data_IF_870197092470
#
_entry.id   IF_870197092470
#
_cell.length_a   1.000
_cell.length_b   1.000
_cell.length_c   1.000
_cell.angle_alpha   90.00
_cell.angle_beta   90.00
_cell.angle_gamma   90.00
#
_symmetry.space_group_name_H-M   'P 1'
#
loop_
_entity.id
_entity.type
_entity.pdbx_description
1 polymer ?
#
# COMPACT_ATOMS: atom_id res chain seq x y z
N UNK A 1 41.17 -5.61 -3.76
CA UNK A 1 40.84 -4.93 -2.12
C UNK A 1 40.27 -5.98 -1.54
N UNK A 2 40.69 -5.78 -0.09
CA UNK A 2 40.09 -6.90 1.26
C UNK A 2 39.06 -7.23 0.47
N UNK A 3 37.75 -6.20 0.14
CA UNK A 3 36.36 -7.05 0.39
C UNK A 3 36.32 -8.18 -0.81
N UNK A 4 37.33 -7.72 -2.36
CA UNK A 4 37.01 -8.51 -2.72
C UNK A 4 37.20 -9.79 -2.66
N UNK A 5 38.85 -10.30 -2.02
CA UNK A 5 39.38 -11.59 -1.22
C UNK A 5 37.93 -12.36 -0.57
N UNK A 6 37.52 -11.44 0.73
CA UNK A 6 36.85 -11.84 1.25
C UNK A 6 35.25 -12.77 1.10
N UNK A 7 34.90 -11.76 -0.29
CA UNK A 7 33.86 -12.42 -0.49
C UNK A 7 33.98 -13.73 -1.15
N UNK A 8 35.09 -13.77 -2.54
CA UNK A 8 35.37 -14.95 -3.04
C UNK A 8 36.01 -16.01 -1.96
N UNK A 9 36.70 -15.87 -0.92
CA UNK A 9 36.76 -16.82 -0.03
C UNK A 9 35.31 -17.22 0.27
N UNK A 10 34.65 -16.35 1.32
CA UNK A 10 32.98 -16.48 1.65
C UNK A 10 32.55 -17.86 0.49
N UNK A 11 32.51 -17.29 -0.25
CA UNK A 11 31.72 -18.19 -1.79
C UNK A 11 32.16 -19.61 -1.94
N UNK A 12 33.53 -19.63 -1.71
CA UNK A 12 34.07 -21.09 -1.29
C UNK A 12 33.75 -22.10 -0.72
N UNK A 13 33.28 -21.43 0.74
CA UNK A 13 32.86 -22.29 1.90
C UNK A 13 31.58 -23.46 1.93
N UNK A 14 30.89 -23.06 1.47
CA UNK A 14 29.68 -23.73 1.18
C UNK A 14 29.09 -23.74 -0.74
N UNK A 15 28.50 -24.97 -1.02
CA UNK A 15 28.45 -24.87 -2.38
C UNK A 15 26.83 -24.32 -2.53
N UNK A 16 26.04 -24.14 -1.70
CA UNK A 16 24.55 -23.57 -1.70
C UNK A 16 24.68 -22.49 -1.12
N UNK A 17 25.14 -21.39 -0.78
CA UNK A 17 25.42 -20.55 0.00
C UNK A 17 26.34 -19.43 -0.52
N UNK A 18 26.27 -18.51 -1.65
CA UNK A 18 26.72 -17.19 -1.78
C UNK A 18 26.52 -16.23 -2.07
N UNK A 19 27.42 -15.60 -1.42
CA UNK A 19 27.05 -13.58 -1.14
C UNK A 19 27.07 -13.12 -3.00
N UNK A 20 25.96 -12.22 -2.70
CA UNK A 20 26.21 -11.45 -3.99
C UNK A 20 26.22 -10.02 -3.88
N UNK A 21 27.20 -9.80 -4.54
CA UNK A 21 27.66 -8.21 -4.16
C UNK A 21 27.46 -7.01 -5.49
N UNK A 22 27.35 -5.96 -5.11
CA UNK A 22 27.12 -4.75 -5.90
C UNK A 22 28.41 -3.98 -5.22
N UNK A 23 29.47 -3.34 -6.10
CA UNK A 23 30.70 -2.61 -5.99
C UNK A 23 30.84 -1.62 -7.06
N UNK A 24 30.65 -0.01 -6.59
CA UNK A 24 30.93 1.25 -7.62
C UNK A 24 31.75 2.15 -6.71
N UNK A 25 32.26 2.90 -6.47
CA UNK A 25 32.97 4.21 -6.45
C UNK A 25 32.27 5.51 -6.34
N UNK A 26 31.13 5.54 -7.51
CA UNK A 26 30.72 6.38 -7.97
C UNK A 26 29.05 6.46 -7.73
N UNK A 27 28.38 5.24 -7.29
CA UNK A 27 27.15 4.46 -7.36
C UNK A 27 26.53 3.53 -6.59
N UNK A 28 25.58 3.33 -5.77
CA UNK A 28 25.52 1.97 -5.07
C UNK A 28 23.54 1.90 -4.66
N UNK A 29 23.09 1.01 -5.08
CA UNK A 29 21.86 0.49 -4.76
C UNK A 29 21.71 0.47 -3.33
N UNK A 30 20.89 1.17 -2.61
CA UNK A 30 20.40 0.67 -1.49
C UNK A 30 18.82 1.03 -1.20
N UNK A 31 18.04 -0.16 -0.61
CA UNK A 31 17.10 -0.46 -0.57
C UNK A 31 15.98 -0.32 -2.16
N UNK A 32 15.57 1.59 -2.32
CA UNK A 32 14.70 1.70 -2.72
C UNK A 32 15.74 2.99 -3.61
N UNK A 33 16.78 2.64 -3.67
CA UNK A 33 17.54 4.29 -4.39
C UNK A 33 18.45 3.55 -4.48
N UNK A 34 19.22 4.81 -5.85
CA UNK A 34 20.72 4.77 -6.11
C UNK A 34 21.21 5.69 -5.62
N UNK A 35 21.73 5.91 -4.99
CA UNK A 35 22.93 6.70 -4.41
C UNK A 35 24.26 6.62 -5.44
N UNK A 36 24.07 7.86 -5.65
CA UNK A 36 25.09 8.62 -6.78
C UNK A 36 26.00 9.72 -5.69
N UNK A 37 27.35 9.44 -6.53
CA UNK A 37 28.58 10.90 -5.72
C UNK A 37 28.36 11.70 -6.94
N UNK A 38 27.79 13.13 -6.99
CA UNK A 38 27.57 14.33 -7.54
C UNK A 38 28.79 15.19 -7.22
N UNK A 39 29.64 15.29 -7.31
CA UNK A 39 30.97 16.02 -6.96
C UNK A 39 31.19 15.90 -5.66
N UNK A 40 31.16 16.58 -4.26
CA UNK A 40 30.67 16.38 -2.82
C UNK A 40 29.53 16.07 -2.63
N UNK A 41 28.94 16.04 -2.82
CA UNK A 41 26.92 16.14 -2.52
C UNK A 41 26.96 14.66 -3.18
N UNK A 42 25.68 13.69 -2.08
CA UNK A 42 25.08 12.54 -2.40
C UNK A 42 23.68 13.15 -3.42
N UNK A 43 23.24 12.52 -4.46
CA UNK A 43 22.00 12.36 -4.90
C UNK A 43 21.67 11.39 -5.32
N UNK A 44 20.58 11.16 -5.07
CA UNK A 44 19.85 9.74 -4.76
C UNK A 44 18.65 9.76 -6.33
N UNK A 45 18.28 8.77 -6.53
CA UNK A 45 17.19 8.42 -7.42
C UNK A 45 16.63 7.17 -7.77
N UNK A 46 15.53 7.08 -7.63
CA UNK A 46 14.80 5.65 -7.68
C UNK A 46 15.32 4.55 -8.16
N UNK A 47 15.69 3.69 -7.51
CA UNK A 47 16.38 2.41 -7.87
C UNK A 47 14.71 1.12 -8.53
N UNK A 48 14.63 0.65 -9.38
CA UNK A 48 13.92 -0.34 -10.19
C UNK A 48 14.39 -1.20 -10.24
N UNK A 49 14.21 -2.37 -9.53
CA UNK A 49 14.95 -3.77 -10.15
C UNK A 49 14.38 -4.09 -11.37
N UNK A 50 15.41 -4.67 -12.27
CA UNK A 50 15.01 -5.36 -13.80
C UNK A 50 13.92 -6.11 -13.49
N UNK A 51 13.60 -7.41 -12.33
CA UNK A 51 12.42 -8.17 -12.24
C UNK A 51 10.66 -7.35 -11.70
N UNK A 52 10.94 -5.25 -11.88
CA UNK A 52 9.76 -5.05 -11.93
C UNK A 52 9.26 -5.08 -12.95
N UNK A 53 8.29 -5.44 -13.12
CA UNK A 53 7.25 -5.47 -14.38
C UNK A 53 6.13 -4.07 -14.46
N UNK A 54 6.25 -3.43 -13.18
CA UNK A 54 5.05 -2.13 -13.58
C UNK A 54 3.99 -2.31 -13.83
N UNK A 55 3.80 -3.20 -12.94
CA UNK A 55 1.76 -3.62 -13.20
C UNK A 55 1.40 -3.03 -11.81
N UNK A 56 0.80 -2.36 -12.35
CA UNK A 56 -0.19 -1.50 -11.44
C UNK A 56 -1.82 -2.17 -12.05
N UNK A 57 -2.62 -2.15 -10.74
CA UNK A 57 -3.89 -2.13 -10.31
C UNK A 57 -4.35 -1.66 -11.73
N UNK A 58 -5.20 -2.60 -12.43
CA UNK A 58 -6.23 -2.15 -13.59
C UNK A 58 -7.24 -1.33 -13.25
N UNK A 59 -7.51 -0.05 -13.67
CA UNK A 59 -8.76 0.91 -13.43
C UNK A 59 -10.28 0.19 -12.88
N UNK A 60 -10.82 -0.74 -14.29
CA UNK A 60 -11.74 -1.51 -13.83
C UNK A 60 -11.77 -2.28 -13.09
N UNK A 61 -10.87 -2.58 -12.37
CA UNK A 61 -10.97 -3.59 -11.99
C UNK A 61 -11.51 -4.14 -10.12
N UNK A 62 -11.75 -4.92 -9.79
CA UNK A 62 -13.14 -5.23 -8.62
C UNK A 62 -12.15 -4.57 -6.49
N UNK A 63 -11.55 -3.47 -7.17
CA UNK A 63 -11.05 -2.83 -5.63
C UNK A 63 -11.78 -1.33 -5.55
N UNK A 64 -11.51 -1.33 -4.52
CA UNK A 64 -12.26 0.19 -3.80
C UNK A 64 -11.64 1.37 -4.67
N UNK A 65 -12.72 1.98 -4.75
CA UNK A 65 -12.35 3.34 -5.63
C UNK A 65 -11.44 4.19 -5.18
N UNK A 66 -10.81 4.13 -3.50
CA UNK A 66 -10.42 5.26 -3.45
C UNK A 66 -8.74 4.44 -2.91
N UNK A 67 -8.27 3.38 -3.48
CA UNK A 67 -6.86 2.78 -3.67
C UNK A 67 -6.81 2.52 -4.79
N UNK A 68 -7.71 2.78 -6.06
CA UNK A 68 -7.11 3.19 -7.30
C UNK A 68 -6.53 4.16 -7.96
N UNK A 69 -7.42 4.82 -7.66
CA UNK A 69 -6.81 6.89 -7.51
C UNK A 69 -6.22 7.12 -6.62
N UNK A 70 -6.02 6.60 -5.30
CA UNK A 70 -4.70 7.11 -4.68
C UNK A 70 -3.19 6.55 -5.34
N UNK A 71 -2.78 5.68 -6.40
CA UNK A 71 -1.73 5.11 -6.81
C UNK A 71 -1.27 6.03 -7.46
N UNK A 72 -1.62 6.76 -8.50
CA UNK A 72 -1.31 7.99 -8.89
C UNK A 72 -0.19 8.84 -8.25
N UNK A 73 -1.13 9.76 -7.36
CA UNK A 73 -0.60 10.30 -6.28
C UNK A 73 0.88 9.50 -4.94
N UNK A 74 0.60 8.39 -4.73
CA UNK A 74 1.52 8.11 -4.32
C UNK A 74 2.51 7.76 -5.00
N UNK A 75 2.62 7.02 -5.93
CA UNK A 75 4.02 6.53 -6.69
C UNK A 75 4.29 8.36 -7.16
N UNK A 76 3.90 9.41 -7.72
CA UNK A 76 4.71 10.73 -7.74
C UNK A 76 4.95 11.70 -6.44
N UNK A 77 4.48 11.46 -5.34
CA UNK A 77 5.22 11.53 -3.85
C UNK A 77 6.00 10.74 -3.47
N UNK A 78 6.02 10.13 -3.73
CA UNK A 78 7.26 9.02 -3.68
C UNK A 78 8.30 9.30 -4.74
N UNK A 79 8.34 10.07 -5.85
CA UNK A 79 9.45 9.79 -6.62
C UNK A 79 9.48 11.55 -6.44
N UNK A 80 8.93 12.42 -5.98
CA UNK A 80 9.22 13.81 -5.26
C UNK A 80 10.03 13.74 -3.77
N UNK A 81 9.89 12.65 -3.31
CA UNK A 81 10.46 12.57 -1.73
C UNK A 81 12.07 11.48 -2.20
N UNK A 82 12.44 11.33 -3.07
CA UNK A 82 13.57 9.93 -3.42
C UNK A 82 13.97 10.75 -4.09
N UNK A 83 13.66 11.60 -5.38
CA UNK A 83 15.08 12.40 -6.07
C UNK A 83 15.34 14.13 -5.91
N UNK A 84 16.75 13.59 -5.65
CA UNK A 84 17.45 14.88 -5.44
C UNK A 84 17.03 16.11 -6.69
N UNK A 85 17.04 15.33 -7.88
CA UNK A 85 16.64 16.43 -9.09
C UNK A 85 15.83 16.56 -9.52
N UNK A 86 14.90 18.09 -9.62
CA UNK A 86 14.06 18.17 -10.47
C UNK A 86 13.68 17.10 -11.96
N UNK A 87 14.63 17.22 -12.52
CA UNK A 87 14.06 17.45 -14.22
C UNK A 87 13.96 15.48 -14.52
N UNK A 88 14.79 14.97 -12.95
CA UNK A 88 14.49 13.06 -12.99
C UNK A 88 13.00 13.19 -12.51
N UNK A 89 12.26 13.58 -12.26
CA UNK A 89 11.16 13.85 -11.53
C UNK A 89 9.82 13.71 -12.62
N UNK A 90 10.14 14.79 -13.81
CA UNK A 90 8.87 14.70 -15.01
C UNK A 90 8.91 13.99 -15.78
N UNK A 91 10.63 13.26 -16.19
CA UNK A 91 10.99 12.00 -17.14
C UNK A 91 10.17 10.80 -16.40
N UNK A 92 9.92 10.73 -15.19
CA UNK A 92 9.67 9.31 -14.69
C UNK A 92 7.71 9.85 -14.06
N UNK A 93 7.86 10.80 -14.21
CA UNK A 93 6.10 11.11 -13.88
C UNK A 93 5.26 10.92 -15.48
N UNK A 94 6.22 11.18 -16.22
CA UNK A 94 5.55 10.91 -18.06
C UNK A 94 5.66 9.19 -18.24
N UNK A 95 6.93 8.33 -17.48
CA UNK A 95 6.87 7.19 -17.25
C UNK A 95 5.49 6.54 -16.58
N UNK A 96 5.55 7.08 -15.85
CA UNK A 96 4.28 6.45 -14.93
C UNK A 96 2.88 7.01 -15.27
N UNK A 97 2.78 8.08 -15.90
CA UNK A 97 1.57 8.64 -16.86
C UNK A 97 1.13 7.18 -18.25
N UNK A 98 2.22 6.90 -18.79
CA UNK A 98 1.94 6.02 -19.59
C UNK A 98 1.90 3.92 -19.46
N UNK A 99 2.32 4.01 -18.27
CA UNK A 99 2.14 2.45 -17.16
C UNK A 99 0.74 3.02 -16.50
N UNK A 100 0.24 3.94 -16.57
CA UNK A 100 -1.32 3.89 -15.36
C UNK A 100 -1.91 4.03 -16.71
N UNK A 101 -1.82 4.50 -17.86
CA UNK A 101 -2.53 4.66 -19.34
C UNK A 101 -2.93 3.61 -19.82
N UNK A 102 -1.98 2.34 -19.90
CA UNK A 102 -2.00 1.08 -19.94
C UNK A 102 -3.27 0.28 -19.21
N UNK A 103 -2.91 0.97 -17.98
CA UNK A 103 -3.88 0.16 -16.87
C UNK A 103 -5.58 0.68 -16.88
N UNK A 104 -5.76 1.93 -18.49
CA UNK A 104 -6.91 2.41 -18.29
C UNK A 104 -7.50 3.28 -17.13
N UNK A 105 -6.44 4.21 -16.37
CA UNK A 105 -6.70 5.03 -15.75
C UNK A 105 -6.89 6.13 -16.33
N UNK A 106 -8.03 7.06 -15.94
CA UNK A 106 -8.72 8.50 -16.80
C UNK A 106 -7.15 9.37 -16.46
N UNK A 107 -7.41 10.17 -16.99
CA UNK A 107 -6.03 11.45 -17.67
C UNK A 107 -6.38 12.41 -16.46
N UNK A 108 -7.33 12.73 -16.23
CA UNK A 108 -7.55 13.88 -15.37
C UNK A 108 -7.45 13.51 -13.93
N UNK A 109 -7.36 11.76 -13.63
CA UNK A 109 -6.99 11.43 -12.35
C UNK A 109 -5.04 11.15 -11.86
N UNK A 110 -4.70 10.94 -13.36
CA UNK A 110 -2.95 10.94 -13.12
C UNK A 110 -2.73 11.86 -13.14
N UNK A 111 -3.23 13.23 -14.05
CA UNK A 111 -2.69 14.57 -13.84
C UNK A 111 -2.98 15.45 -12.34
N UNK A 112 -4.44 15.34 -12.51
CA UNK A 112 -4.34 16.03 -10.56
C UNK A 112 -3.74 15.30 -9.35
N UNK A 113 -2.98 14.39 -9.68
CA UNK A 113 -2.06 13.38 -8.83
C UNK A 113 -0.99 13.69 -8.84
N UNK A 114 -0.61 14.02 -10.18
CA UNK A 114 1.04 14.23 -10.31
C UNK A 114 1.12 15.59 -9.99
N UNK A 115 -0.25 16.97 -10.40
CA UNK A 115 -0.32 18.40 -9.97
C UNK A 115 -0.17 18.11 -8.58
N UNK A 116 -0.98 17.70 -7.93
CA UNK A 116 -0.90 17.38 -6.45
C UNK A 116 0.53 17.48 -5.77
N UNK A 117 0.98 16.17 -6.33
CA UNK A 117 1.91 15.77 -5.85
C UNK A 117 3.68 16.95 -6.14
N UNK A 118 3.15 17.12 -7.63
CA UNK A 118 4.43 18.61 -7.89
C UNK A 118 4.38 19.92 -6.83
N UNK A 119 2.85 20.05 -6.62
CA UNK A 119 2.65 21.44 -5.78
C UNK A 119 3.49 21.45 -4.08
N UNK A 120 3.95 19.78 -3.40
CA UNK A 120 4.24 19.56 -2.22
C UNK A 120 6.06 19.87 -2.43
N UNK A 121 6.95 20.49 -1.94
CA UNK A 121 8.15 21.18 -2.26
C UNK A 121 8.76 20.20 -1.22
N UNK A 122 9.83 19.30 -1.95
CA UNK A 122 10.49 17.84 -1.55
C UNK A 122 10.98 17.77 0.08
N UNK A 123 11.61 19.46 0.80
CA UNK A 123 11.48 19.82 1.65
C UNK A 123 10.56 19.69 2.55
N UNK A 124 9.34 19.54 2.78
CA UNK A 124 8.58 19.46 3.01
C UNK A 124 8.14 17.94 4.00
N UNK A 125 7.84 17.38 2.40
CA UNK A 125 8.32 15.83 2.54
C UNK A 125 9.55 14.89 3.60
N UNK A 126 10.58 15.58 3.33
CA UNK A 126 11.13 14.93 4.73
C UNK A 126 11.33 14.83 6.14
N UNK A 127 10.36 16.28 6.47
CA UNK A 127 9.96 16.79 7.45
C UNK A 127 9.07 15.58 8.21
N UNK A 128 9.69 14.72 9.59
CA UNK A 128 8.90 13.87 10.21
C UNK A 128 7.24 14.48 10.41
N UNK A 129 6.52 14.49 10.32
CA UNK A 129 5.23 14.18 10.54
C UNK A 129 5.04 13.70 12.39
N UNK A 130 4.60 14.39 13.01
CA UNK A 130 4.64 14.09 14.28
C UNK A 130 2.82 13.33 14.13
N UNK A 131 2.95 12.07 14.65
CA UNK A 131 1.36 11.73 14.33
C UNK A 131 0.72 12.48 14.95
N UNK A 132 -0.37 12.97 14.13
CA UNK A 132 -1.54 13.07 15.09
C UNK A 132 -2.16 12.49 16.17
N UNK A 133 -2.53 12.61 17.17
CA UNK A 133 -3.25 12.41 18.37
C UNK A 133 -4.25 11.35 18.16
N UNK A 134 -3.90 9.86 18.58
CA UNK A 134 -4.18 8.56 17.98
C UNK A 134 -6.00 8.80 18.46
N UNK A 135 -6.54 9.21 16.98
CA UNK A 135 -7.99 9.71 17.58
C UNK A 135 -8.63 8.03 16.88
N UNK A 136 -9.08 7.69 17.99
CA UNK A 136 -10.04 5.81 18.27
C UNK A 136 -11.02 6.01 17.81
N UNK A 137 -11.17 6.02 16.21
CA UNK A 137 -12.06 5.83 15.09
C UNK A 137 -12.51 4.25 15.14
N UNK A 138 -13.51 3.97 15.41
CA UNK A 138 -14.40 2.92 14.96
C UNK A 138 -14.59 2.06 13.65
N UNK A 139 -14.09 1.53 13.61
CA UNK A 139 -14.30 0.69 11.71
C UNK A 139 -14.82 -0.58 12.01
N UNK A 140 -15.86 -0.33 11.03
CA UNK A 140 -16.70 -1.40 10.52
C UNK A 140 -15.98 -2.07 9.45
N UNK A 141 -15.37 -3.56 9.62
CA UNK A 141 -14.63 -4.25 8.61
C UNK A 141 -15.79 -4.55 7.43
N UNK A 142 -15.60 -4.75 6.54
CA UNK A 142 -16.63 -5.13 5.32
C UNK A 142 -15.90 -6.20 4.16
N UNK A 143 -16.31 -6.55 3.66
CA UNK A 143 -15.74 -7.21 2.24
C UNK A 143 -16.15 -6.34 0.88
N UNK A 144 -15.12 -5.77 0.39
CA UNK A 144 -15.14 -5.26 -1.23
C UNK A 144 -16.33 -6.43 -2.13
N UNK A 145 -17.21 -6.10 -2.24
CA UNK A 145 -18.25 -6.05 -3.98
C UNK A 145 -18.75 -4.55 -4.47
N UNK A 146 -18.14 -4.97 -6.08
CA UNK A 146 -18.91 -3.77 -6.61
C UNK A 146 -20.79 -3.14 -6.40
N UNK A 147 -21.15 -4.43 -5.71
CA UNK A 147 -22.97 -3.96 -5.76
C UNK A 147 -23.00 -3.57 -4.61
N UNK A 148 -22.19 -3.69 -3.96
CA UNK A 148 -22.04 -2.78 -2.37
C UNK A 148 -22.43 -0.89 -2.44
N UNK A 149 -23.85 -0.86 -1.79
CA UNK A 149 -23.31 1.12 -1.62
C UNK A 149 -22.85 1.31 -0.72
N UNK A 150 -23.06 2.46 -0.55
CA UNK A 150 -21.72 3.69 -0.48
C UNK A 150 -21.62 3.25 1.42
N UNK A 151 -21.60 2.37 2.39
CA UNK A 151 -21.99 2.34 3.32
C UNK A 151 -21.35 3.28 4.47
N UNK A 152 -20.39 4.29 4.27
CA UNK A 152 -19.54 5.14 4.27
C UNK A 152 -21.09 6.28 4.72
N UNK A 153 -21.96 6.39 3.28
CA UNK A 153 -22.82 7.77 3.55
C UNK A 153 -24.22 6.82 4.40
N UNK A 154 -24.43 5.48 4.43
CA UNK A 154 -25.19 5.35 5.33
C UNK A 154 -24.95 4.91 6.89
N UNK A 155 -24.02 5.14 7.18
CA UNK A 155 -23.47 5.18 8.49
C UNK A 155 -23.49 6.90 8.67
N UNK A 156 -23.10 7.38 8.04
CA UNK A 156 -23.53 8.39 8.19
C UNK A 156 -24.87 9.18 8.52
N UNK A 157 -25.50 8.79 7.58
CA UNK A 157 -27.10 9.22 7.52
C UNK A 157 -27.79 8.61 8.74
N UNK A 158 -27.32 7.45 8.94
CA UNK A 158 -28.25 7.03 10.25
C UNK A 158 -27.88 6.72 11.40
N UNK A 159 -26.54 8.13 11.55
CA UNK A 159 -25.57 8.55 13.02
C UNK A 159 -26.61 8.42 14.09
N UNK A 160 -27.58 9.06 13.44
CA UNK A 160 -28.47 9.60 15.05
C UNK A 160 -28.83 8.38 15.35
N UNK A 161 -29.30 7.45 14.99
CA UNK A 161 -29.46 6.24 15.82
C UNK A 161 -28.74 5.48 17.07
N UNK A 162 -27.37 5.86 16.74
CA UNK A 162 -26.36 5.47 17.81
C UNK A 162 -26.47 6.55 18.54
N UNK A 163 -27.03 7.90 18.62
CA UNK A 163 -27.08 8.84 19.88
C UNK A 163 -28.08 8.79 20.18
N UNK A 164 -29.56 7.71 20.26
CA UNK A 164 -30.08 7.89 20.61
C UNK A 164 -30.22 7.21 22.27
N UNK A 165 -29.06 6.60 22.25
CA UNK A 165 -28.29 5.70 23.43
C UNK A 165 -27.13 6.37 24.11
N UNK A 166 -27.47 6.49 25.39
CA UNK A 166 -26.14 7.13 26.11
C UNK A 166 -24.97 6.23 26.14
N UNK A 167 -25.56 5.15 26.34
CA UNK A 167 -23.96 3.81 25.98
C UNK A 167 -23.75 3.76 24.58
N UNK A 168 -24.12 3.74 23.67
CA UNK A 168 -23.83 3.79 22.44
C UNK A 168 -23.23 5.40 21.77
N UNK A 169 -23.76 6.57 22.57
CA UNK A 169 -23.09 7.81 22.53
C UNK A 169 -21.58 7.61 22.87
N UNK A 170 -21.22 7.00 23.77
CA UNK A 170 -19.57 6.60 24.58
C UNK A 170 -19.06 6.12 24.02
N UNK A 171 -19.21 4.96 23.42
CA UNK A 171 -18.31 4.08 22.43
C UNK A 171 -18.41 4.86 21.02
N UNK A 172 -19.81 5.21 20.35
CA UNK A 172 -19.42 6.11 19.23
C UNK A 172 -19.36 7.44 19.28
N UNK A 173 -18.58 8.19 19.52
CA UNK A 173 -18.55 9.24 19.70
C UNK A 173 -17.90 10.22 18.31
N UNK A 174 -18.19 9.92 17.48
CA UNK A 174 -17.97 9.82 15.80
C UNK A 174 -18.60 8.56 14.95
N UNK A 175 -19.66 8.99 14.27
CA UNK A 175 -20.13 7.97 13.03
C UNK A 175 -18.86 6.85 13.05
N UNK A 176 -19.44 5.98 12.96
CA UNK A 176 -18.41 4.75 12.16
C UNK A 176 -17.79 4.69 11.07
N UNK A 177 -17.03 4.19 10.76
CA UNK A 177 -16.48 4.58 9.49
C UNK A 177 -16.26 2.79 8.94
N UNK A 178 -16.71 2.56 7.29
CA UNK A 178 -16.62 1.51 6.75
C UNK A 178 -15.45 1.01 6.40
N UNK A 179 -14.59 -0.07 6.39
CA UNK A 179 -13.17 -0.24 5.84
C UNK A 179 -13.31 -1.33 5.07
N UNK A 180 -12.94 -1.64 4.13
CA UNK A 180 -13.09 -2.51 3.29
C UNK A 180 -11.70 -3.33 3.16
N UNK A 181 -12.19 -4.92 3.30
CA UNK A 181 -11.13 -5.90 3.02
C UNK A 181 -11.16 -6.40 1.08
N UNK A 182 -10.49 -6.85 0.58
CA UNK A 182 -10.64 -7.56 -0.44
C UNK A 182 -11.32 -8.91 -0.68
N UNK A 183 -11.99 -9.04 -1.69
CA UNK A 183 -12.93 -10.29 -1.87
C UNK A 183 -11.34 -11.48 -1.84
N UNK A 184 -12.01 -12.66 -1.81
CA UNK A 184 -11.58 -13.83 -1.91
C UNK A 184 -11.20 -13.92 -3.79
N UNK A 185 -10.06 -14.17 -4.18
CA UNK A 185 -9.79 -14.40 -5.44
C UNK A 185 -9.69 -15.51 -6.03
N UNK A 186 -9.09 -16.32 -7.06
CA UNK A 186 -8.99 -17.24 -7.83
C UNK A 186 -7.88 -18.14 -7.05
N UNK A 187 -6.45 -17.04 -6.48
CA UNK A 187 -5.47 -17.63 -6.38
C UNK A 187 -5.81 -18.21 -4.70
N UNK A 188 -6.83 -17.33 -3.66
CA UNK A 188 -7.43 -17.67 -2.74
C UNK A 188 -7.94 -19.28 -2.75
N UNK A 189 -8.27 -19.59 -3.80
CA UNK A 189 -9.46 -20.31 -3.79
C UNK A 189 -8.51 -21.67 -4.09
N UNK A 190 -7.89 -21.44 -5.33
CA UNK A 190 -7.26 -22.35 -6.03
C UNK A 190 -5.82 -22.84 -5.11
N UNK A 191 -5.17 -22.05 -4.68
CA UNK A 191 -3.94 -22.67 -3.74
C UNK A 191 -4.40 -23.34 -2.40
N UNK A 192 -5.10 -22.97 -2.03
CA UNK A 192 -5.26 -24.12 -0.94
C UNK A 192 -5.43 -25.10 -1.05
N UNK A 193 -4.25 -25.99 -0.13
CA UNK A 193 -4.29 -26.76 0.16
C UNK A 193 -5.61 -27.46 0.94
N UNK A 194 -6.66 -27.44 1.53
CA UNK A 194 -7.78 -27.33 2.29
C UNK A 194 -8.65 -27.92 1.27
N UNK A 195 -9.50 -28.61 1.26
CA UNK A 195 -10.68 -29.17 0.51
C UNK A 195 -12.09 -28.15 1.70
N UNK A 196 -12.28 -27.20 0.87
CA UNK A 196 -13.25 -26.26 1.75
C UNK A 196 -14.54 -27.03 1.80
N UNK A 197 -14.59 -27.65 3.40
CA UNK A 197 -15.60 -28.56 3.88
C UNK A 197 -16.93 -27.53 3.88
N UNK A 198 -18.05 -28.12 3.42
CA UNK A 198 -19.62 -27.20 3.48
C UNK A 198 -19.25 -26.49 4.59
N UNK A 199 -19.83 -25.43 4.78
CA UNK A 199 -19.92 -25.01 6.26
C UNK A 199 -21.56 -25.22 6.95
N UNK A 200 -21.48 -25.57 7.92
CA UNK A 200 -22.67 -25.85 8.92
C UNK A 200 -23.67 -24.76 8.64
N UNK A 201 -24.99 -25.31 7.89
CA UNK A 201 -26.23 -23.98 8.07
C UNK A 201 -26.56 -23.77 9.02
N UNK A 202 -26.82 -22.54 9.03
CA UNK A 202 -26.85 -21.98 10.76
C UNK A 202 -25.88 -20.80 11.17
N UNK A 203 -26.67 -20.39 12.50
CA UNK A 203 -25.57 -19.26 13.27
C UNK A 203 -25.03 -20.00 14.11
N UNK A 204 -23.41 -20.69 13.77
CA UNK A 204 -22.46 -21.23 14.26
C UNK A 204 -21.35 -20.46 14.57
N UNK A 205 -20.45 -21.18 16.08
CA UNK A 205 -18.99 -20.34 16.27
C UNK A 205 -18.00 -20.55 15.21
N UNK A 206 -17.60 -19.33 14.73
CA UNK A 206 -16.58 -19.50 13.61
C UNK A 206 -15.46 -19.74 13.73
N UNK A 207 -15.30 -20.45 15.30
CA UNK A 207 -13.88 -21.20 15.97
C UNK A 207 -12.32 -20.64 15.54
N UNK A 208 -12.30 -19.66 14.97
CA UNK A 208 -11.37 -18.42 14.69
C UNK A 208 -10.76 -18.02 16.37
N UNK A 209 -9.58 -18.31 16.33
CA UNK A 209 -8.93 -17.75 17.69
C UNK A 209 -8.54 -16.17 18.22
N UNK A 210 -9.27 -15.34 17.26
CA UNK A 210 -9.22 -14.07 17.34
C UNK A 210 -10.41 -13.46 17.65
N UNK A 211 -11.73 -14.07 17.64
CA UNK A 211 -13.18 -13.83 17.12
C UNK A 211 -13.40 -14.00 18.68
N UNK A 212 -13.68 -12.81 19.19
CA UNK A 212 -14.35 -12.59 20.54
C UNK A 212 -16.21 -12.92 20.90
N UNK A 213 -16.23 -13.27 19.34
CA UNK A 213 -17.71 -12.82 19.68
C UNK A 213 -18.63 -14.53 19.72
N UNK A 214 -17.39 -15.25 19.38
CA UNK A 214 -17.82 -16.71 19.64
C UNK A 214 -18.42 -17.56 21.23
N UNK A 215 -17.20 -17.33 21.90
CA UNK A 215 -17.61 -17.20 23.29
C UNK A 215 -18.94 -16.77 23.81
N UNK A 216 -19.41 -15.81 23.55
CA UNK A 216 -21.00 -14.95 23.77
C UNK A 216 -22.22 -16.12 23.13
N UNK A 217 -21.97 -16.71 22.08
CA UNK A 217 -22.88 -17.64 20.94
C UNK A 217 -23.02 -18.93 21.71
N UNK A 218 -24.75 -18.29 22.59
CA UNK A 218 -24.95 -19.80 23.14
C UNK A 218 -25.62 -20.37 21.97
N UNK A 219 -24.68 -21.20 21.57
CA UNK A 219 -25.86 -22.77 20.81
C UNK A 219 -26.35 -23.20 22.12
#
# INVERSE_FOLDING_TARGET
SILMTFIADFNKVHPSISLSHSYSKASICFLDVTVSLCGQKLSTKVYRKPTDAHRYLHFKSSHVKHYKTSIPYSQAHRFKRLWSENSDFDENCDKLCDALTVQQYPPQIIDNAIMRADAIGRRALLKSNKEPAHRKHINLILTHSPSIPNANAILKKHYNILMQSNRLKDVFPEPPRAVYHRSRNLRDILTSSKLSTPAPVGCHPCNKARCKVCPHMTT
#
